data_IF_181417597394
#
_entry.id   IF_181417597394
#
_cell.length_a   1.000
_cell.length_b   1.000
_cell.length_c   1.000
_cell.angle_alpha   90.00
_cell.angle_beta   90.00
_cell.angle_gamma   90.00
#
_symmetry.space_group_name_H-M   'P 1'
#
loop_
_entity.id
_entity.type
_entity.pdbx_description
1 polymer ?
#
# COMPACT_ATOMS: atom_id res chain seq x y z
N UNK A 1 14.65 -11.35 -9.27
CA UNK A 1 14.38 -9.64 -8.62
C UNK A 1 13.33 -10.16 -7.21
N UNK A 2 13.70 -9.61 -6.42
CA UNK A 2 12.78 -9.89 -5.31
C UNK A 2 12.50 -8.37 -4.77
N UNK A 3 10.88 -8.31 -4.95
CA UNK A 3 10.16 -6.72 -5.38
C UNK A 3 8.96 -7.20 -4.24
N UNK A 4 9.05 -6.15 -3.37
CA UNK A 4 7.87 -6.30 -2.19
C UNK A 4 6.79 -5.41 -2.93
N UNK A 5 7.04 -4.21 -3.02
CA UNK A 5 6.05 -3.42 -3.55
C UNK A 5 6.22 -2.85 -5.08
N UNK A 6 5.46 -2.69 -5.97
CA UNK A 6 5.44 -2.27 -7.55
C UNK A 6 4.01 -1.74 -7.43
N UNK A 7 4.12 -1.10 -8.58
CA UNK A 7 2.72 -0.26 -9.72
C UNK A 7 2.05 -1.48 -9.67
N UNK A 8 0.83 -0.77 -10.10
CA UNK A 8 -0.25 -1.78 -10.40
C UNK A 8 -1.33 -0.97 -11.65
N UNK A 9 -0.49 -1.21 -13.06
CA UNK A 9 -1.12 -0.05 -13.99
C UNK A 9 -2.78 -0.80 -14.80
N UNK A 10 -2.69 -1.99 -14.12
CA UNK A 10 -4.06 -2.51 -14.41
C UNK A 10 -5.12 -1.83 -13.32
N UNK A 11 -4.89 -1.64 -12.26
CA UNK A 11 -5.88 -0.43 -11.24
C UNK A 11 -5.13 1.10 -11.29
N UNK A 12 -4.64 1.59 -12.51
CA UNK A 12 -3.69 2.86 -12.63
C UNK A 12 -3.42 2.96 -11.21
N UNK A 13 -2.56 2.76 -10.47
CA UNK A 13 -1.69 2.84 -9.50
C UNK A 13 -0.52 2.79 -9.42
N UNK A 14 0.11 4.21 -9.92
CA UNK A 14 1.22 4.66 -10.63
C UNK A 14 2.53 5.00 -8.94
N UNK A 15 3.63 4.64 -9.61
CA UNK A 15 4.54 5.97 -8.01
C UNK A 15 4.53 5.21 -6.94
N UNK A 16 4.11 3.62 -6.88
CA UNK A 16 4.27 3.30 -5.27
C UNK A 16 5.57 3.58 -5.07
N UNK A 17 5.79 4.08 -3.90
CA UNK A 17 7.55 3.92 -3.11
C UNK A 17 7.71 4.96 -2.26
N UNK A 18 9.18 5.16 -1.56
CA UNK A 18 9.08 5.61 -0.27
C UNK A 18 8.57 5.48 0.81
N UNK A 19 8.46 3.76 1.20
CA UNK A 19 7.66 3.10 2.16
C UNK A 19 8.31 3.20 3.38
N UNK A 20 7.78 3.27 4.52
CA UNK A 20 8.01 2.51 6.08
C UNK A 20 7.16 1.49 6.27
N UNK A 21 7.97 0.54 7.09
CA UNK A 21 7.06 -0.96 8.02
C UNK A 21 6.72 -0.63 9.37
N UNK A 22 5.43 -0.75 9.97
CA UNK A 22 5.41 -0.52 11.16
C UNK A 22 4.38 -1.60 11.63
N UNK A 23 4.94 -2.19 13.17
CA UNK A 23 3.94 -3.46 13.82
C UNK A 23 3.05 -2.04 14.54
N UNK A 24 1.74 -2.89 14.35
CA UNK A 24 0.77 -2.18 14.93
C UNK A 24 1.05 -2.66 16.70
N UNK A 25 0.80 -1.67 17.65
CA UNK A 25 1.17 -2.05 19.22
C UNK A 25 0.62 -2.66 19.90
N UNK A 26 0.91 -3.43 20.20
CA UNK A 26 0.17 -4.72 21.00
C UNK A 26 -0.54 -5.87 20.84
N UNK A 27 -0.02 -5.94 18.84
CA UNK A 27 -0.64 -7.04 18.16
C UNK A 27 0.99 -7.68 17.31
N UNK A 28 0.36 -8.85 16.28
CA UNK A 28 1.34 -9.31 15.44
C UNK A 28 0.84 -9.10 13.86
N UNK A 29 0.32 -7.72 13.96
CA UNK A 29 0.16 -6.82 13.21
C UNK A 29 0.85 -6.50 12.12
N UNK A 30 1.15 -6.47 11.21
CA UNK A 30 2.18 -5.60 10.29
C UNK A 30 1.45 -4.73 9.27
N UNK A 31 2.29 -3.59 9.06
CA UNK A 31 1.55 -2.82 8.03
C UNK A 31 2.92 -2.05 7.44
N UNK A 32 2.26 -1.87 6.01
CA UNK A 32 3.12 -1.25 4.96
C UNK A 32 2.72 0.36 4.64
N UNK A 33 3.01 1.51 5.51
CA UNK A 33 3.04 2.47 4.38
C UNK A 33 3.44 3.06 3.50
N UNK A 34 3.11 3.82 2.37
CA UNK A 34 3.85 4.12 0.98
C UNK A 34 2.56 5.16 0.51
N UNK A 35 3.90 6.16 -0.75
CA UNK A 35 3.19 7.04 -1.08
C UNK A 35 2.57 6.31 -2.49
N UNK A 36 1.60 6.72 -3.18
CA UNK A 36 1.15 6.23 -4.91
C UNK A 36 0.70 8.12 -4.85
N UNK A 37 0.66 7.62 -6.75
CA UNK A 37 -0.07 8.94 -7.18
C UNK A 37 -1.32 9.36 -6.29
N UNK A 38 -1.98 10.01 -6.41
CA UNK A 38 -3.30 10.14 -5.83
C UNK A 38 -4.50 10.20 -6.54
N UNK A 39 -5.57 9.13 -6.45
CA UNK A 39 -6.28 8.14 -6.92
C UNK A 39 -7.58 8.64 -6.55
N UNK A 40 -8.42 9.01 -7.86
CA UNK A 40 -9.75 9.04 -7.60
C UNK A 40 -10.55 8.75 -8.35
N UNK A 41 -11.51 7.44 -8.16
CA UNK A 41 -12.10 6.44 -9.21
C UNK A 41 -13.19 7.66 -9.83
N UNK A 42 -13.93 8.88 -10.07
CA UNK A 42 -14.42 9.99 -10.08
C UNK A 42 -13.55 10.48 -11.69
N UNK A 43 -12.25 9.84 -11.36
CA UNK A 43 -11.67 11.05 -12.33
C UNK A 43 -10.18 11.38 -12.17
N UNK A 44 -10.32 12.29 -11.22
CA UNK A 44 -9.44 13.32 -10.85
C UNK A 44 -8.01 12.77 -10.77
N UNK A 45 -6.85 12.64 -11.05
CA UNK A 45 -5.63 12.21 -10.98
C UNK A 45 -5.84 10.93 -11.22
N UNK A 46 -6.58 10.50 -12.07
CA UNK A 46 -6.98 8.89 -12.20
C UNK A 46 -5.55 8.80 -13.55
N UNK A 47 -4.42 7.62 -12.59
CA UNK A 47 -2.94 7.29 -13.18
C UNK A 47 -2.30 8.35 -13.16
N UNK A 48 -2.36 9.32 -11.83
CA UNK A 48 -1.98 10.46 -11.10
C UNK A 48 -1.13 11.92 -12.61
N UNK A 49 -0.47 12.96 -11.89
CA UNK A 49 0.12 13.82 -12.72
C UNK A 49 1.12 14.59 -12.47
N UNK A 50 2.04 13.42 -11.41
CA UNK A 50 3.46 13.69 -11.13
C UNK A 50 3.58 14.37 -10.21
N UNK A 51 2.63 15.20 -9.26
CA UNK A 51 2.78 16.65 -8.43
C UNK A 51 1.80 16.08 -7.56
N UNK A 52 0.79 14.92 -7.16
CA UNK A 52 0.09 15.01 -5.90
C UNK A 52 -0.36 13.54 -6.03
N UNK A 53 0.68 13.36 -4.66
CA UNK A 53 0.70 11.94 -3.84
C UNK A 53 -0.40 11.91 -2.63
N UNK A 54 -0.68 10.74 -2.66
CA UNK A 54 -1.49 10.17 -1.14
C UNK A 54 -0.31 8.85 -0.53
N UNK A 55 -0.52 8.89 0.69
CA UNK A 55 -0.39 7.73 1.54
C UNK A 55 -1.37 6.55 1.64
N UNK A 56 -0.72 5.58 1.64
CA UNK A 56 -1.54 4.57 1.76
C UNK A 56 -1.28 3.15 3.01
N UNK A 57 -2.11 2.78 2.87
CA UNK A 57 -1.67 1.44 3.85
C UNK A 57 -1.97 -0.14 3.56
N UNK A 58 -1.11 -1.22 3.77
CA UNK A 58 -1.57 -2.21 3.33
C UNK A 58 -0.77 -2.98 4.04
N UNK A 59 -1.78 -4.20 4.25
CA UNK A 59 -1.02 -4.92 5.14
C UNK A 59 -0.25 -5.78 5.01
N UNK A 60 1.15 -6.24 5.61
CA UNK A 60 2.25 -6.99 5.01
C UNK A 60 2.24 -8.38 5.78
N UNK A 61 2.02 -9.91 4.91
CA UNK A 61 1.92 -10.75 5.07
C UNK A 61 3.30 -11.83 4.99
N UNK A 62 3.38 -12.80 5.45
CA UNK A 62 4.42 -13.62 5.59
C UNK A 62 4.23 -14.83 4.79
N UNK A 63 5.27 -15.45 3.96
CA UNK A 63 4.84 -16.63 3.57
C UNK A 63 5.30 -18.13 4.67
N UNK A 64 4.82 -19.64 4.43
CA UNK A 64 5.15 -20.14 5.45
C UNK A 64 6.32 -20.04 5.99
N UNK A 65 7.42 -20.33 4.67
CA UNK A 65 8.88 -20.02 5.06
C UNK A 65 9.60 -18.78 5.72
N UNK A 66 8.87 -17.86 6.34
CA UNK A 66 8.97 -16.85 6.79
C UNK A 66 9.04 -15.38 5.95
N UNK A 67 9.53 -16.11 4.59
CA UNK A 67 9.11 -14.60 3.70
C UNK A 67 8.60 -13.62 3.08
N UNK A 68 8.78 -12.33 3.29
CA UNK A 68 7.23 -11.77 2.82
C UNK A 68 6.57 -11.55 1.23
N UNK A 69 5.65 -11.89 1.59
CA UNK A 69 4.13 -11.95 0.52
C UNK A 69 4.29 -10.27 -0.23
N UNK A 70 4.76 -9.93 -1.90
CA UNK A 70 4.10 -9.12 -2.07
C UNK A 70 3.42 -8.34 -2.45
N UNK A 71 3.38 -7.36 -1.57
CA UNK A 71 2.38 -6.29 -1.42
C UNK A 71 1.72 -5.91 -2.47
N UNK A 72 0.29 -6.24 -2.23
CA UNK A 72 -0.67 -5.98 -3.32
C UNK A 72 -1.27 -4.07 -3.26
N UNK A 73 -0.89 -3.22 -4.24
CA UNK A 73 -1.08 -1.69 -4.00
C UNK A 73 -2.78 -1.42 -3.66
N UNK A 74 -3.03 -1.00 -2.86
CA UNK A 74 -4.27 -0.76 -2.97
C UNK A 74 -5.15 0.35 -3.48
N UNK A 75 -6.55 0.34 -3.74
CA UNK A 75 -7.18 1.58 -4.43
C UNK A 75 -7.32 1.99 -2.94
N UNK A 76 -8.52 1.85 -2.23
CA UNK A 76 -8.29 2.36 -0.58
C UNK A 76 -6.82 2.52 0.11
N UNK A 77 -7.09 2.65 1.38
CA UNK A 77 -6.08 2.71 2.39
C UNK A 77 -6.53 1.07 3.13
N UNK A 78 -5.71 0.81 3.83
CA UNK A 78 -6.01 -0.59 5.03
C UNK A 78 -7.11 0.30 6.11
N UNK A 79 -7.54 -0.43 6.65
CA UNK A 79 -8.43 0.43 7.92
C UNK A 79 -8.71 -0.83 8.59
N UNK A 80 -8.42 -0.72 10.12
CA UNK A 80 -8.63 -1.51 11.08
C UNK A 80 -9.71 -1.39 11.96
N UNK A 81 -10.70 -2.32 12.22
CA UNK A 81 -11.58 -1.81 13.24
C UNK A 81 -11.21 -1.45 13.97
N UNK A 82 -11.79 -1.03 15.63
CA UNK A 82 -11.12 -0.81 16.70
C UNK A 82 -12.54 -1.43 17.33
N UNK A 83 -12.37 -2.68 17.76
CA UNK A 83 -13.30 -2.79 18.67
C UNK A 83 -13.13 -2.21 20.26
N UNK A 84 -14.10 -1.62 20.72
CA UNK A 84 -14.38 -1.13 22.21
C UNK A 84 -15.27 -1.57 22.66
#
# INVERSE_FOLDING_TARGET
MCVLLEQDPARKLYATGHHNIVNVPGTDEWIIAYHRFAYNPAGRWAGGDGCHREVVFAPLDYNPDGSLVPVRPQVGSYVRSLAF
#
